data_IF_212051312131
#
_entry.id   IF_212051312131
#
_cell.length_a   1.000
_cell.length_b   1.000
_cell.length_c   1.000
_cell.angle_alpha   90.00
_cell.angle_beta   90.00
_cell.angle_gamma   90.00
#
_symmetry.space_group_name_H-M   'P 1'
#
loop_
_entity.id
_entity.type
_entity.pdbx_description
1 polymer ?
#
# COMPACT_ATOMS: atom_id res chain seq x y z
N UNK A 1 -19.21 -14.26 32.08
CA UNK A 1 -20.54 -13.41 31.21
C UNK A 1 -19.67 -12.09 30.56
N UNK A 2 -19.14 -11.88 29.61
CA UNK A 2 -19.13 -10.42 29.89
C UNK A 2 -20.35 -9.66 29.96
N UNK A 3 -20.09 -8.33 30.11
CA UNK A 3 -21.15 -7.00 30.22
C UNK A 3 -20.77 -6.86 28.99
N UNK A 4 -21.96 -6.38 28.86
CA UNK A 4 -22.39 -5.35 27.28
C UNK A 4 -21.19 -3.83 27.41
N UNK A 5 -20.95 -3.42 28.56
CA UNK A 5 -19.72 -2.53 28.71
C UNK A 5 -18.45 -2.85 28.30
N UNK A 6 -17.73 -3.94 29.55
CA UNK A 6 -16.50 -4.85 28.63
C UNK A 6 -16.67 -5.07 27.21
N UNK A 7 -17.70 -5.29 26.22
CA UNK A 7 -17.56 -5.53 24.77
C UNK A 7 -17.05 -4.29 24.54
N UNK A 8 -17.79 -2.99 24.96
CA UNK A 8 -17.84 -1.78 23.92
C UNK A 8 -15.89 -1.63 24.78
N UNK A 9 -15.77 -1.31 26.09
CA UNK A 9 -14.20 -1.23 26.43
C UNK A 9 -13.35 -1.93 25.56
N UNK A 10 -13.70 -3.15 25.48
CA UNK A 10 -12.55 -4.33 24.18
C UNK A 10 -12.43 -3.46 22.57
N UNK A 11 -13.44 -2.94 21.84
CA UNK A 11 -14.10 -2.77 21.09
C UNK A 11 -13.09 -1.17 21.16
N UNK A 12 -13.19 -0.50 22.07
CA UNK A 12 -12.44 0.64 22.33
C UNK A 12 -10.72 0.68 21.72
N UNK A 13 -9.97 -0.32 21.75
CA UNK A 13 -8.79 -0.31 21.92
C UNK A 13 -8.29 -0.37 20.16
N UNK A 14 -9.06 -0.30 19.53
CA UNK A 14 -9.19 0.11 18.28
C UNK A 14 -8.70 1.62 17.66
N UNK A 15 -8.98 2.00 19.07
CA UNK A 15 -8.78 3.49 19.10
C UNK A 15 -7.36 3.87 19.37
N UNK A 16 -6.16 5.23 19.21
CA UNK A 16 -4.99 5.30 20.28
C UNK A 16 -5.46 5.85 21.34
N UNK A 17 -4.40 5.45 22.49
CA UNK A 17 -4.65 5.32 23.82
C UNK A 17 -5.03 7.38 24.09
N UNK A 18 -4.24 8.46 23.39
CA UNK A 18 -4.87 9.29 23.63
C UNK A 18 -6.42 10.29 23.21
N UNK A 19 -6.87 9.36 22.35
CA UNK A 19 -8.27 9.60 21.83
C UNK A 19 -9.24 9.15 23.19
N UNK A 20 -8.69 7.66 23.54
CA UNK A 20 -9.38 6.90 24.46
C UNK A 20 -9.49 7.85 25.59
N UNK A 21 -8.46 8.37 26.43
CA UNK A 21 -8.56 9.23 27.23
C UNK A 21 -9.54 9.97 27.36
N UNK A 22 -9.55 10.82 26.40
CA UNK A 22 -10.87 12.48 26.41
C UNK A 22 -11.96 12.07 26.25
N UNK A 23 -11.91 11.09 25.17
CA UNK A 23 -13.48 10.68 24.27
C UNK A 23 -13.75 8.86 24.88
N UNK A 24 -13.21 8.48 24.75
CA UNK A 24 -13.43 6.90 25.78
C UNK A 24 -14.93 6.81 26.44
N UNK A 25 -15.11 7.33 27.76
CA UNK A 25 -16.12 7.34 28.75
C UNK A 25 -17.40 7.70 27.78
N UNK A 26 -17.16 9.11 27.62
CA UNK A 26 -18.19 9.46 26.54
C UNK A 26 -18.78 8.50 25.84
N UNK A 27 -18.22 8.42 24.76
CA UNK A 27 -18.28 7.39 23.89
C UNK A 27 -19.20 6.06 24.10
N UNK A 28 -19.05 5.33 25.08
CA UNK A 28 -18.87 4.14 25.74
C UNK A 28 -20.77 4.94 26.13
N UNK A 29 -20.83 6.03 27.41
CA UNK A 29 -22.00 6.35 27.68
C UNK A 29 -22.85 6.39 26.55
N UNK A 30 -23.14 7.23 25.06
CA UNK A 30 -23.32 6.99 24.34
C UNK A 30 -24.14 6.01 23.67
N UNK A 31 -23.25 4.78 23.22
CA UNK A 31 -23.44 3.65 22.87
C UNK A 31 -24.06 2.88 23.54
N UNK A 32 -23.80 3.23 25.04
CA UNK A 32 -25.07 2.35 26.43
C UNK A 32 -26.44 2.48 26.40
N UNK A 33 -26.28 3.86 26.52
CA UNK A 33 -27.66 4.29 26.37
C UNK A 33 -28.82 4.03 24.85
N UNK A 34 -27.86 4.34 23.93
CA UNK A 34 -28.85 3.78 22.69
C UNK A 34 -28.82 1.88 22.44
N UNK A 35 -28.07 1.12 22.94
CA UNK A 35 -28.27 0.05 23.46
C UNK A 35 -28.90 -0.77 23.98
N UNK A 36 -29.25 0.13 25.44
CA UNK A 36 -30.60 -0.14 26.40
C UNK A 36 -31.74 0.37 26.27
N UNK A 37 -31.77 1.34 25.32
CA UNK A 37 -33.43 2.10 24.52
C UNK A 37 -33.58 0.99 23.19
N UNK A 38 -32.42 -0.07 22.63
CA UNK A 38 -33.30 -1.07 21.73
C UNK A 38 -33.52 -2.32 22.42
N UNK A 39 -33.25 -2.63 23.97
CA UNK A 39 -32.94 -3.26 24.58
C UNK A 39 -31.85 -4.52 24.16
N UNK A 40 -30.61 -4.26 24.06
CA UNK A 40 -29.19 -4.57 23.39
C UNK A 40 -28.51 -5.74 24.60
N UNK A 41 -28.06 -6.25 24.30
CA UNK A 41 -27.22 -7.15 25.33
C UNK A 41 -25.67 -7.14 25.18
N UNK A 42 -25.42 -7.18 23.79
CA UNK A 42 -24.77 -7.33 22.91
C UNK A 42 -23.99 -5.96 21.55
N UNK A 43 -23.12 -5.43 21.16
CA UNK A 43 -23.06 -4.69 20.59
C UNK A 43 -23.38 -5.42 19.06
N UNK A 44 -24.23 -4.74 18.13
CA UNK A 44 -24.12 -5.18 17.08
C UNK A 44 -23.24 -5.19 16.00
N UNK A 45 -23.38 -6.13 15.06
CA UNK A 45 -22.22 -6.36 13.88
C UNK A 45 -21.96 -5.03 13.22
N UNK A 46 -22.65 -4.10 12.88
CA UNK A 46 -22.12 -2.87 12.03
C UNK A 46 -21.61 -2.31 13.11
N UNK A 47 -22.09 -1.95 13.95
CA UNK A 47 -21.83 -1.46 15.38
C UNK A 47 -20.28 -1.39 15.38
N UNK A 48 -20.14 -2.42 16.00
CA UNK A 48 -18.54 -3.08 16.24
C UNK A 48 -17.88 -2.92 14.92
N UNK A 49 -18.29 -3.34 13.57
CA UNK A 49 -17.36 -2.84 12.70
C UNK A 49 -17.47 -0.97 12.26
N UNK A 50 -17.65 -0.83 12.57
CA UNK A 50 -17.75 0.92 12.54
C UNK A 50 -16.88 1.46 13.57
N UNK A 51 -17.11 1.45 14.71
CA UNK A 51 -16.47 1.51 15.62
C UNK A 51 -14.65 0.87 15.25
N UNK A 52 -14.62 -0.23 14.77
CA UNK A 52 -13.12 -0.41 14.38
C UNK A 52 -12.27 0.23 13.12
N UNK A 53 -13.12 1.08 12.30
CA UNK A 53 -12.69 1.23 10.99
C UNK A 53 -12.43 2.85 11.78
N UNK A 54 -13.78 2.95 12.63
CA UNK A 54 -12.71 4.58 12.72
C UNK A 54 -11.99 4.86 13.81
N UNK A 55 -11.63 3.55 14.48
CA UNK A 55 -10.33 3.99 15.75
C UNK A 55 -9.43 3.66 14.77
N UNK A 56 -9.17 2.77 13.72
CA UNK A 56 -7.51 2.54 13.06
C UNK A 56 -7.74 3.50 12.20
N UNK A 57 -8.75 4.52 11.75
CA UNK A 57 -8.53 5.41 11.15
C UNK A 57 -7.86 6.60 11.40
N UNK A 58 -8.16 6.92 12.94
CA UNK A 58 -7.69 7.55 13.57
C UNK A 58 -6.71 7.64 14.14
N UNK A 59 -5.98 6.69 13.86
CA UNK A 59 -4.27 6.49 14.10
C UNK A 59 -3.90 6.83 13.22
N UNK A 60 -4.39 7.63 11.67
CA UNK A 60 -3.51 7.98 10.61
C UNK A 60 -3.28 9.71 10.94
N UNK A 61 -1.95 9.97 12.37
CA UNK A 61 -1.93 11.46 12.79
C UNK A 61 -0.81 11.59 12.11
N UNK A 62 -0.70 12.90 11.91
CA UNK A 62 0.28 13.76 11.98
C UNK A 62 1.95 12.95 12.14
N UNK A 63 2.16 12.50 13.62
CA UNK A 63 2.82 11.75 14.00
C UNK A 63 3.22 10.38 13.53
N UNK A 64 2.27 10.02 13.10
CA UNK A 64 2.38 8.35 12.06
C UNK A 64 2.63 8.46 10.62
N UNK A 65 2.25 9.83 10.13
CA UNK A 65 3.03 10.26 8.78
C UNK A 65 4.52 10.58 8.44
N UNK A 66 4.71 11.42 9.72
CA UNK A 66 5.90 11.38 9.80
C UNK A 66 6.73 10.26 10.53
N UNK A 67 6.51 9.31 11.18
CA UNK A 67 7.60 8.42 10.96
C UNK A 67 7.04 7.12 10.36
N UNK A 68 6.42 7.12 9.40
CA UNK A 68 6.09 6.27 7.99
C UNK A 68 6.71 6.84 6.48
N UNK A 69 7.33 8.31 7.06
CA UNK A 69 7.69 8.60 6.05
C UNK A 69 9.42 8.84 6.55
N UNK A 70 9.85 8.77 7.55
CA UNK A 70 11.24 8.87 8.21
C UNK A 70 11.75 7.50 8.06
N UNK A 71 11.01 6.22 8.15
CA UNK A 71 11.28 5.16 7.68
C UNK A 71 10.97 4.57 6.49
N UNK A 72 10.31 5.18 5.62
CA UNK A 72 10.06 5.07 3.91
C UNK A 72 11.06 5.48 3.64
N UNK A 73 11.59 6.65 3.47
CA UNK A 73 13.01 6.83 3.13
C UNK A 73 14.49 6.34 3.15
N UNK A 74 14.77 6.04 4.56
CA UNK A 74 16.12 5.25 4.93
C UNK A 74 16.04 3.67 4.10
N UNK A 75 14.64 3.31 3.43
CA UNK A 75 14.58 1.56 2.94
C UNK A 75 14.37 1.78 1.68
N UNK A 76 13.85 3.02 1.43
CA UNK A 76 14.35 3.23 0.12
C UNK A 76 15.61 3.57 -0.41
N UNK A 77 16.16 4.49 0.05
CA UNK A 77 17.45 4.74 -0.12
C UNK A 77 18.34 3.63 -0.25
N UNK A 78 18.14 2.99 1.34
CA UNK A 78 19.22 1.64 0.89
C UNK A 78 18.74 0.54 0.13
N UNK A 79 17.65 0.28 -0.33
CA UNK A 79 17.25 -0.66 -1.76
C UNK A 79 18.05 -0.17 -2.98
N UNK A 80 17.71 1.22 -3.34
CA UNK A 80 18.45 2.10 -4.10
C UNK A 80 20.08 1.75 -4.67
N UNK A 81 20.79 2.02 -3.29
CA UNK A 81 22.16 1.50 -2.74
C UNK A 81 22.42 0.83 -3.35
N UNK A 82 21.77 -0.29 -2.38
CA UNK A 82 21.98 -1.80 -2.90
C UNK A 82 22.11 -2.23 -4.47
N UNK A 83 20.57 -1.98 -4.96
CA UNK A 83 20.47 -1.81 -6.58
C UNK A 83 21.87 -1.64 -7.31
N UNK A 84 22.23 -0.34 -7.22
CA UNK A 84 23.61 0.64 -8.02
C UNK A 84 24.49 0.05 -7.64
N UNK A 85 25.12 -0.15 -6.27
CA UNK A 85 26.33 -0.49 -6.05
C UNK A 85 26.83 -1.68 -5.53
N UNK A 86 25.83 -2.52 -5.10
CA UNK A 86 25.66 -4.12 -4.32
C UNK A 86 25.18 -5.24 -4.91
N UNK A 87 24.22 -5.54 -5.53
CA UNK A 87 23.33 -6.29 -6.21
C UNK A 87 24.16 -7.24 -6.74
N UNK A 88 25.25 -7.04 -7.64
CA UNK A 88 25.89 -8.67 -8.05
C UNK A 88 26.18 -9.13 -6.41
N UNK A 89 27.18 -8.40 -5.62
CA UNK A 89 27.44 -8.53 -4.50
C UNK A 89 26.33 -9.91 -3.66
N UNK A 90 25.61 -9.05 -3.65
CA UNK A 90 24.13 -9.71 -2.94
C UNK A 90 23.41 -11.12 -3.46
N UNK A 91 23.57 -10.88 -4.59
CA UNK A 91 22.94 -11.84 -5.20
C UNK A 91 23.94 -13.44 -6.03
N UNK A 92 24.72 -12.96 -6.14
CA UNK A 92 26.07 -14.42 -5.41
C UNK A 92 25.57 -14.77 -4.33
N UNK A 93 25.37 -14.27 -3.51
CA UNK A 93 24.44 -15.16 -1.80
C UNK A 93 23.23 -15.64 -2.15
N UNK A 94 22.60 -15.35 -3.22
CA UNK A 94 21.12 -15.65 -3.80
C UNK A 94 19.86 -14.48 -3.05
N UNK A 95 20.42 -13.45 -2.89
CA UNK A 95 19.86 -12.19 -1.87
C UNK A 95 19.43 -11.37 -3.40
N UNK A 96 19.80 -11.31 -4.37
CA UNK A 96 19.13 -10.27 -5.47
C UNK A 96 18.06 -9.88 -5.50
N UNK A 97 17.00 -10.23 -4.72
CA UNK A 97 15.17 -10.06 -4.44
C UNK A 97 15.20 -9.19 -3.43
N UNK A 98 16.10 -8.88 -2.44
CA UNK A 98 16.45 -7.88 -1.19
C UNK A 98 16.03 -6.42 -1.32
N UNK A 99 17.00 -5.77 -2.27
CA UNK A 99 16.67 -4.33 -2.96
C UNK A 99 15.43 -4.34 -3.47
N UNK A 100 14.60 -5.30 -4.42
CA UNK A 100 13.53 -5.08 -4.62
C UNK A 100 11.83 -5.32 -3.24
N UNK A 101 12.33 -6.02 -2.54
CA UNK A 101 11.48 -6.43 -1.36
C UNK A 101 11.90 -4.77 -0.16
N UNK A 102 12.92 -4.63 0.20
CA UNK A 102 12.73 -2.94 0.76
C UNK A 102 11.88 -2.20 0.28
N UNK A 103 12.38 -1.79 -1.34
CA UNK A 103 11.46 -0.86 -2.22
C UNK A 103 9.91 -1.24 -2.03
N UNK A 104 9.56 -2.24 -2.60
CA UNK A 104 8.07 -2.74 -2.90
C UNK A 104 7.19 -3.03 -1.31
N UNK A 105 7.79 -3.52 -0.51
CA UNK A 105 7.24 -4.28 0.51
C UNK A 105 7.18 -3.55 1.86
N UNK A 106 8.28 -2.35 2.15
CA UNK A 106 8.93 -1.89 3.41
C UNK A 106 8.30 -0.48 2.69
N UNK A 107 9.31 -0.02 2.08
CA UNK A 107 9.40 1.60 1.88
C UNK A 107 8.05 1.84 0.74
N UNK A 108 7.28 1.42 0.20
CA UNK A 108 6.36 1.89 -0.62
C UNK A 108 5.01 1.99 0.00
N UNK A 109 4.50 0.52 0.72
CA UNK A 109 3.68 0.74 1.94
C UNK A 109 3.96 1.51 3.24
N UNK A 110 5.16 1.84 3.62
CA UNK A 110 5.09 3.22 4.50
C UNK A 110 5.04 4.55 3.66
N UNK A 111 5.44 4.77 2.68
CA UNK A 111 5.05 6.10 1.67
C UNK A 111 3.57 6.07 1.76
N UNK A 112 2.98 4.89 1.27
CA UNK A 112 1.86 5.07 1.34
C UNK A 112 0.96 5.77 2.42
N UNK A 113 1.16 5.24 3.65
CA UNK A 113 0.47 5.35 4.89
C UNK A 113 0.65 7.16 5.51
N UNK A 114 2.07 7.53 4.89
CA UNK A 114 2.50 8.76 5.04
C UNK A 114 1.90 9.40 4.13
N UNK A 115 0.94 9.24 2.67
CA UNK A 115 0.58 10.04 1.79
C UNK A 115 -0.35 10.03 2.22
N UNK A 116 -1.51 8.74 2.98
CA UNK A 116 -2.93 9.28 3.16
C UNK A 116 -2.98 9.70 4.45
N UNK A 117 -2.14 9.93 5.77
CA UNK A 117 -2.03 10.31 6.71
C UNK A 117 -2.20 11.86 6.90
N UNK A 118 -1.65 12.46 6.05
CA UNK A 118 -1.96 13.92 5.44
C UNK A 118 -3.32 14.44 5.76
N UNK A 119 -4.27 14.26 4.16
CA UNK A 119 -5.23 14.20 3.56
C UNK A 119 -6.30 13.84 4.78
N UNK A 120 -6.10 12.76 6.08
CA UNK A 120 -7.00 12.13 6.57
C UNK A 120 -6.65 13.12 7.90
N UNK A 121 -6.13 13.60 7.79
CA UNK A 121 -5.86 14.82 9.44
C UNK A 121 -6.54 15.67 8.86
N UNK A 122 -6.35 16.36 7.68
CA UNK A 122 -6.89 17.64 7.25
C UNK A 122 -8.94 17.08 6.89
N UNK A 123 -9.26 16.01 7.22
CA UNK A 123 -10.58 15.11 7.11
C UNK A 123 -11.25 15.72 5.98
N UNK A 124 -10.29 15.31 4.96
CA UNK A 124 -10.51 15.52 3.21
C UNK A 124 -10.98 13.54 3.37
N UNK A 125 -10.10 12.63 3.37
CA UNK A 125 -10.53 11.31 3.55
C UNK A 125 -11.54 10.74 4.58
N UNK A 126 -12.28 10.32 4.42
CA UNK A 126 -13.03 8.99 5.64
C UNK A 126 -12.13 8.07 6.04
N UNK A 127 -12.00 7.66 7.69
CA UNK A 127 -11.38 6.39 7.80
C UNK A 127 -11.61 5.14 6.98
N UNK A 128 -13.30 4.92 7.07
CA UNK A 128 -13.17 3.84 6.06
C UNK A 128 -12.46 3.35 4.41
N UNK A 129 -12.64 4.32 4.14
CA UNK A 129 -11.79 4.53 2.76
C UNK A 129 -10.43 4.74 2.55
N UNK A 130 -9.90 5.40 3.74
CA UNK A 130 -8.29 5.04 4.08
C UNK A 130 -8.05 3.56 4.23
N UNK A 131 -8.39 3.15 4.55
CA UNK A 131 -8.17 1.69 4.63
C UNK A 131 -8.16 0.60 3.42
N UNK A 132 -9.10 0.87 2.98
CA UNK A 132 -9.71 0.49 1.73
C UNK A 132 -8.45 0.71 0.71
N UNK A 133 -8.13 1.34 0.64
CA UNK A 133 -7.18 2.50 -0.47
C UNK A 133 -5.43 1.37 0.69
N UNK A 134 -5.64 1.37 1.40
CA UNK A 134 -4.16 1.09 1.69
C UNK A 134 -4.16 0.02 1.87
N UNK A 135 -5.06 -0.92 1.88
CA UNK A 135 -5.03 -2.64 1.88
C UNK A 135 -5.37 -2.76 0.31
N UNK A 136 -5.69 -1.78 -0.82
CA UNK A 136 -5.52 -2.36 -1.97
C UNK A 136 -3.85 -1.71 -2.34
N UNK A 137 -3.56 -0.47 -2.02
CA UNK A 137 -2.42 -0.44 -2.18
C UNK A 137 -0.90 -1.39 -1.86
N UNK A 138 -1.52 -1.61 -0.64
CA UNK A 138 -0.55 -2.92 0.16
C UNK A 138 -0.51 -4.57 -0.70
N UNK A 139 -1.64 -4.27 -1.14
CA UNK A 139 -1.55 -5.68 -2.15
C UNK A 139 -1.07 -5.44 -3.37
N UNK A 140 -1.37 -4.17 -4.03
CA UNK A 140 -0.30 -3.78 -5.42
C UNK A 140 0.76 -3.82 -5.51
N UNK A 141 1.39 -3.18 -4.18
CA UNK A 141 2.53 -3.22 -4.20
C UNK A 141 3.37 -4.72 -3.96
N UNK A 142 2.87 -5.77 -2.89
CA UNK A 142 3.12 -7.21 -3.25
C UNK A 142 2.60 -8.05 -4.68
N UNK A 143 1.70 -7.27 -5.67
CA UNK A 143 1.87 -8.46 -6.87
C UNK A 143 2.64 -7.59 -7.45
N UNK A 144 3.18 -5.93 -7.20
CA UNK A 144 4.14 -5.40 -8.11
C UNK A 144 6.02 -6.28 -7.66
N UNK A 145 6.03 -6.66 -6.62
CA UNK A 145 7.00 -7.19 -5.96
C UNK A 145 7.03 -8.35 -7.11
N UNK A 146 6.06 -9.25 -6.41
CA UNK A 146 6.45 -10.95 -7.04
C UNK A 146 6.09 -10.90 -8.50
N UNK A 147 5.80 -9.61 -9.32
CA UNK A 147 5.81 -10.07 -10.70
C UNK A 147 7.66 -9.15 -11.53
N UNK A 148 7.66 -8.34 -10.17
CA UNK A 148 9.10 -8.29 -10.90
C UNK A 148 10.39 -9.17 -10.78
N UNK A 149 10.06 -10.00 -9.32
CA UNK A 149 10.86 -11.06 -8.95
C UNK A 149 10.73 -12.48 -10.34
N UNK A 150 9.04 -12.59 -10.46
CA UNK A 150 8.96 -13.35 -11.48
C UNK A 150 9.62 -13.20 -12.88
N UNK A 151 9.89 -11.79 -13.15
CA UNK A 151 10.41 -11.25 -14.46
C UNK A 151 11.86 -11.70 -14.28
N UNK A 152 12.48 -11.02 -13.04
CA UNK A 152 14.37 -11.55 -13.49
C UNK A 152 14.18 -13.17 -12.98
N UNK A 153 13.69 -13.75 -12.36
CA UNK A 153 13.58 -15.39 -12.86
C UNK A 153 13.26 -15.97 -14.06
N UNK A 154 12.93 -15.35 -14.84
CA UNK A 154 12.81 -15.50 -16.00
C UNK A 154 13.62 -14.90 -17.01
N UNK A 155 14.29 -14.04 -16.33
CA UNK A 155 15.59 -13.81 -17.72
C UNK A 155 16.65 -14.72 -17.23
N UNK A 156 16.68 -14.76 -16.01
CA UNK A 156 18.01 -16.12 -15.77
C UNK A 156 17.91 -17.39 -16.37
N UNK A 157 16.65 -17.67 -15.89
CA UNK A 157 16.17 -18.96 -16.93
C UNK A 157 16.48 -18.83 -18.42
N UNK A 158 16.03 -17.72 -19.00
CA UNK A 158 15.75 -18.02 -20.61
C UNK A 158 18.11 -17.29 -20.83
N UNK A 159 18.41 -16.58 -20.21
CA UNK A 159 20.23 -16.56 -20.26
C UNK A 159 20.94 -18.21 -19.92
N UNK A 160 20.14 -19.23 -18.83
CA UNK A 160 20.96 -19.96 -18.71
C UNK A 160 19.91 -20.95 -19.78
N UNK A 161 19.54 -20.73 -21.09
CA UNK A 161 19.07 -21.77 -21.68
C UNK A 161 17.76 -22.72 -21.11
N UNK A 162 17.63 -22.80 -20.10
CA UNK A 162 16.45 -23.32 -19.38
C UNK A 162 15.02 -23.01 -19.59
N UNK A 163 14.37 -24.11 -19.35
CA UNK A 163 12.86 -24.33 -19.67
C UNK A 163 12.16 -23.57 -18.38
N UNK A 164 10.94 -22.18 -18.76
CA UNK A 164 10.81 -21.36 -18.26
C UNK A 164 9.95 -22.04 -17.17
N UNK A 165 9.96 -21.86 -15.61
CA UNK A 165 9.42 -22.40 -14.34
C UNK A 165 8.16 -21.86 -14.88
N UNK A 166 6.77 -22.18 -14.00
CA UNK A 166 5.54 -21.78 -13.94
C UNK A 166 5.43 -20.51 -13.07
N UNK A 167 6.40 -20.17 -12.09
CA UNK A 167 6.54 -19.22 -11.47
C UNK A 167 7.14 -17.19 -12.26
N UNK A 168 8.10 -17.85 -13.31
CA UNK A 168 8.91 -16.91 -14.46
C UNK A 168 7.57 -16.61 -15.25
N UNK A 169 6.76 -17.74 -15.57
CA UNK A 169 5.47 -17.55 -16.28
C UNK A 169 4.48 -16.83 -15.91
N UNK A 170 4.29 -16.10 -14.53
CA UNK A 170 3.46 -15.57 -14.13
C UNK A 170 3.72 -14.05 -14.06
N UNK A 171 4.68 -13.22 -14.85
CA UNK A 171 4.65 -11.83 -14.75
C UNK A 171 3.87 -11.35 -15.18
N UNK A 172 2.92 -11.89 -16.84
CA UNK A 172 2.08 -11.50 -17.01
C UNK A 172 0.97 -10.78 -16.43
N UNK A 173 -0.02 -12.14 -15.41
CA UNK A 173 -0.97 -12.07 -14.49
C UNK A 173 -0.63 -11.40 -13.61
N UNK A 174 0.70 -11.35 -12.69
CA UNK A 174 0.95 -10.68 -11.62
C UNK A 174 1.09 -9.25 -11.92
N UNK A 175 1.76 -9.31 -12.86
CA UNK A 175 1.98 -7.09 -13.50
C UNK A 175 0.43 -7.01 -13.80
N UNK A 176 -0.48 -7.47 -14.24
CA UNK A 176 -2.12 -7.05 -14.49
C UNK A 176 -2.50 -6.62 -13.47
N UNK A 177 -2.85 -8.18 -12.68
CA UNK A 177 -3.30 -8.33 -11.32
C UNK A 177 -2.32 -6.82 -10.13
N UNK A 178 -1.62 -6.59 -9.87
CA UNK A 178 -1.01 -5.23 -9.38
C UNK A 178 -1.11 -3.95 -9.87
N UNK A 179 -1.47 -3.94 -11.29
CA UNK A 179 -1.51 -3.06 -11.92
C UNK A 179 -3.14 -2.00 -11.43
N UNK A 180 -4.10 -3.14 -11.74
CA UNK A 180 -5.82 -3.04 -11.93
C UNK A 180 -6.07 -2.31 -10.50
N UNK A 181 -5.00 -3.59 -9.73
CA UNK A 181 -5.71 -3.01 -8.14
C UNK A 181 -4.94 -1.67 -7.66
N UNK A 182 -3.58 -1.42 -8.00
CA UNK A 182 -3.08 -0.06 -7.62
C UNK A 182 -3.72 0.91 -8.14
N UNK A 183 -4.39 0.72 -9.67
CA UNK A 183 -5.18 1.84 -10.26
C UNK A 183 -6.27 2.20 -9.29
N UNK A 184 -7.11 0.72 -9.08
CA UNK A 184 -8.39 1.05 -8.44
C UNK A 184 -8.06 1.71 -6.66
N UNK A 185 -7.14 1.48 -5.90
CA UNK A 185 -6.59 2.14 -5.01
C UNK A 185 -6.23 3.48 -5.44
N UNK A 186 -5.53 3.90 -6.43
CA UNK A 186 -5.15 5.67 -6.74
C UNK A 186 -6.67 6.18 -7.04
N UNK A 187 -7.27 5.63 -7.72
CA UNK A 187 -9.11 5.88 -8.22
C UNK A 187 -9.61 6.14 -7.13
N UNK A 188 -9.86 5.36 -5.96
CA UNK A 188 -10.62 5.79 -4.73
C UNK A 188 -10.05 6.96 -3.72
N UNK A 189 -8.87 7.13 -3.53
CA UNK A 189 -7.61 7.79 -3.19
C UNK A 189 -8.62 9.51 -3.40
N UNK A 190 -8.73 9.38 -5.26
CA UNK A 190 -8.55 10.84 -5.80
C UNK A 190 -10.09 11.19 -6.02
N UNK A 191 -10.67 10.02 -6.32
CA UNK A 191 -12.41 10.20 -5.87
C UNK A 191 -12.57 10.84 -4.50
N UNK A 192 -12.17 9.97 -3.99
CA UNK A 192 -12.39 10.36 -2.23
C UNK A 192 -11.85 12.38 -2.05
N UNK A 193 -10.41 12.21 -2.33
CA UNK A 193 -10.01 13.66 -2.35
C UNK A 193 -10.78 14.87 -2.89
N UNK A 194 -11.29 14.46 -4.45
CA UNK A 194 -12.04 15.29 -5.46
C UNK A 194 -13.42 14.97 -5.36
N UNK A 195 -14.22 14.86 -3.83
CA UNK A 195 -15.76 14.84 -3.82
C UNK A 195 -16.16 16.09 -4.06
N UNK A 196 -15.64 17.56 -4.01
CA UNK A 196 -15.92 18.75 -3.56
C UNK A 196 -15.76 19.17 -5.14
N UNK A 197 -15.67 18.11 -6.34
CA UNK A 197 -15.22 18.71 -7.88
C UNK A 197 -16.32 18.27 -8.31
N UNK A 198 -16.98 18.88 -9.26
CA UNK A 198 -17.62 18.57 -10.98
C UNK A 198 -17.56 17.18 -11.35
N UNK A 199 -18.07 16.36 -11.66
CA UNK A 199 -18.11 14.70 -11.92
C UNK A 199 -17.27 14.85 -12.92
N UNK A 200 -17.02 15.65 -14.10
CA UNK A 200 -16.26 15.67 -15.22
C UNK A 200 -14.76 15.76 -15.00
N UNK A 201 -14.76 16.59 -14.20
CA UNK A 201 -12.70 17.09 -13.43
C UNK A 201 -12.54 15.58 -12.77
N UNK A 202 -13.44 15.16 -11.75
CA UNK A 202 -13.10 14.25 -11.02
C UNK A 202 -12.75 13.00 -11.37
N UNK A 203 -13.08 12.15 -12.53
CA UNK A 203 -12.81 11.14 -12.92
C UNK A 203 -11.74 11.40 -14.11
N UNK A 204 -11.09 12.59 -14.47
CA UNK A 204 -10.04 13.04 -15.43
C UNK A 204 -8.45 12.17 -14.65
N UNK A 205 -8.11 12.88 -13.33
CA UNK A 205 -6.98 12.04 -13.27
C UNK A 205 -7.36 10.75 -13.03
N UNK A 206 -7.63 10.01 -12.05
CA UNK A 206 -7.88 8.20 -12.44
C UNK A 206 -7.58 7.47 -13.87
N UNK A 207 -8.47 8.24 -15.00
CA UNK A 207 -8.21 7.90 -16.08
C UNK A 207 -6.98 7.75 -16.74
N UNK A 208 -6.41 9.04 -16.14
CA UNK A 208 -5.08 9.47 -16.84
C UNK A 208 -4.24 8.51 -16.41
N UNK A 209 -4.41 8.28 -14.85
CA UNK A 209 -3.09 7.90 -14.46
C UNK A 209 -3.00 6.57 -14.41
N UNK A 210 -4.17 5.82 -15.17
CA UNK A 210 -4.58 4.22 -14.99
C UNK A 210 -3.61 4.13 -16.63
N UNK A 211 -3.81 4.97 -17.56
CA UNK A 211 -3.06 5.01 -19.15
C UNK A 211 -1.31 5.45 -18.89
N UNK A 212 -1.11 6.17 -18.02
CA UNK A 212 0.39 6.67 -18.11
C UNK A 212 1.30 6.30 -17.45
N UNK A 213 0.74 5.86 -16.02
CA UNK A 213 1.91 5.50 -15.20
C UNK A 213 2.90 3.94 -15.86
N UNK A 214 2.62 3.27 -16.16
CA UNK A 214 3.46 1.73 -16.62
C UNK A 214 4.02 2.48 -17.89
N UNK A 215 4.00 3.27 -18.90
CA UNK A 215 5.11 3.10 -19.98
C UNK A 215 5.86 4.08 -19.58
N UNK A 216 5.81 4.92 -18.29
CA UNK A 216 6.94 5.89 -17.98
C UNK A 216 7.84 5.40 -17.15
N UNK A 217 7.31 4.25 -16.24
CA UNK A 217 8.04 3.59 -15.08
C UNK A 217 9.02 2.66 -15.95
N UNK A 218 8.34 1.57 -17.19
CA UNK A 218 9.10 1.09 -17.97
C UNK A 218 10.25 1.62 -19.05
N UNK A 219 10.13 2.61 -18.85
CA UNK A 219 10.85 3.14 -19.81
C UNK A 219 11.96 3.84 -19.08
N UNK A 220 11.96 4.30 -17.71
CA UNK A 220 13.10 4.99 -16.96
C UNK A 220 13.59 3.68 -16.52
N UNK A 221 12.79 2.69 -16.27
CA UNK A 221 13.64 1.17 -16.03
C UNK A 221 14.15 0.59 -16.89
N UNK A 222 14.62 0.91 -18.70
CA UNK A 222 15.81 0.49 -19.24
C UNK A 222 16.95 1.25 -19.37
N UNK A 223 17.96 0.46 -19.17
CA UNK A 223 18.80 1.12 -18.93
C UNK A 223 19.16 1.02 -20.62
N UNK A 224 19.72 2.83 -21.01
CA UNK A 224 20.15 3.18 -21.97
C UNK A 224 21.98 3.04 -22.11
N UNK A 225 21.81 1.53 -21.80
CA UNK A 225 23.27 0.94 -22.25
C UNK A 225 23.18 1.03 -23.92
N UNK A 226 24.36 2.04 -24.40
CA UNK A 226 24.71 2.40 -26.02
C UNK A 226 25.06 0.89 -26.22
N UNK A 227 24.81 -0.02 -27.14
CA UNK A 227 25.25 -1.70 -27.83
C UNK A 227 26.70 -1.09 -27.97
N UNK A 228 27.94 -1.51 -27.16
CA UNK A 228 29.04 -2.04 -27.74
C UNK A 228 28.61 -2.60 -29.17
N UNK A 229 29.53 -1.80 -30.02
CA UNK A 229 29.85 -2.30 -31.64
C UNK A 229 30.97 -3.20 -31.13
N UNK A 230 30.64 -4.14 -31.64
CA UNK A 230 31.82 -5.30 -32.43
C UNK A 230 31.57 -5.56 -33.44
N UNK A 231 32.35 -4.52 -34.19
CA UNK A 231 32.50 -5.55 -35.38
C UNK A 231 33.05 -6.64 -35.53
N UNK A 232 32.84 -7.28 -36.07
CA UNK A 232 33.06 -8.97 -36.58
C UNK A 232 34.21 -8.33 -36.83
N UNK A 233 35.79 -8.95 -36.20
CA UNK A 233 37.00 -8.75 -36.80
C UNK A 233 37.28 -9.96 -37.69
N UNK A 234 36.95 -9.80 -39.07
CA UNK A 234 37.63 -10.96 -39.88
C UNK A 234 38.94 -10.37 -40.81
N UNK A 235 39.79 -11.21 -41.13
CA UNK A 235 41.00 -10.54 -41.75
C UNK A 235 41.73 -10.34 -41.02
#
# INVERSE_FOLDING_TARGET
MMTLETHYRRLLRWYPASWRAVHGDVLIGTLMDAAEAEGRTRPSGAEARSMMLHGIGERFTVRAALLAAVGALPFSFAGILVTLVGLDTIAQFGGGWVPLALNLLVAAPLATIAALALPRHAGLLRPDRVLAVLLLAVTAWACAFLAAWSWSVGFDEADAGLLRTPFSLAFGPLFVAGWAIGGLAFALAVLELGRSLPRGIRWAPPLVSAVIAPPVIGLAAYPRTPAFSQAPGSW
#
